data_IF_328522635661
#
_entry.id   IF_328522635661
#
_cell.length_a   1.000
_cell.length_b   1.000
_cell.length_c   1.000
_cell.angle_alpha   90.00
_cell.angle_beta   90.00
_cell.angle_gamma   90.00
#
_symmetry.space_group_name_H-M   'P 1'
#
loop_
_entity.id
_entity.type
_entity.pdbx_description
1 polymer ?
#
# COMPACT_ATOMS: atom_id res chain seq x y z
N UNK A 1 -29.56 -24.29 12.33
CA UNK A 1 -28.13 -23.80 12.44
C UNK A 1 -27.88 -23.74 10.94
N UNK A 2 -28.11 -23.76 9.98
CA UNK A 2 -27.63 -23.55 8.67
C UNK A 2 -27.36 -21.73 8.86
N UNK A 3 -28.32 -21.00 9.06
CA UNK A 3 -28.22 -19.57 8.97
C UNK A 3 -26.61 -19.12 9.75
N UNK A 4 -26.50 -19.38 11.17
CA UNK A 4 -25.49 -19.31 11.82
C UNK A 4 -23.99 -19.33 11.17
N UNK A 5 -24.05 -20.98 10.41
CA UNK A 5 -23.17 -21.06 9.64
C UNK A 5 -22.27 -20.41 8.61
N UNK A 6 -23.69 -20.10 8.11
CA UNK A 6 -23.11 -18.85 6.67
C UNK A 6 -22.66 -17.70 7.47
N UNK A 7 -23.29 -17.22 8.34
CA UNK A 7 -23.16 -16.12 9.24
C UNK A 7 -21.20 -15.43 9.41
N UNK A 8 -21.04 -16.99 10.18
CA UNK A 8 -20.08 -17.25 10.18
C UNK A 8 -18.74 -17.15 9.18
N UNK A 9 -18.75 -18.11 8.43
CA UNK A 9 -18.51 -17.67 7.05
C UNK A 9 -17.90 -16.46 6.05
N UNK A 10 -18.94 -15.46 6.29
CA UNK A 10 -18.92 -14.49 5.59
C UNK A 10 -17.96 -13.08 6.53
N UNK A 11 -18.15 -13.54 7.53
CA UNK A 11 -17.33 -12.74 8.86
C UNK A 11 -15.60 -13.51 8.08
N UNK A 12 -15.35 -14.68 8.49
CA UNK A 12 -13.93 -15.50 7.98
C UNK A 12 -13.75 -14.21 6.63
N UNK A 13 -14.35 -15.01 5.46
CA UNK A 13 -13.91 -14.42 4.55
C UNK A 13 -13.81 -12.65 4.36
N UNK A 14 -14.31 -12.15 5.24
CA UNK A 14 -14.04 -10.67 5.55
C UNK A 14 -13.01 -10.41 5.89
N UNK A 15 -12.58 -10.76 7.15
CA UNK A 15 -11.21 -10.78 7.44
C UNK A 15 -10.07 -11.27 6.91
N UNK A 16 -10.33 -12.28 6.03
CA UNK A 16 -9.21 -12.77 5.81
C UNK A 16 -9.17 -11.60 4.08
N UNK A 17 -9.63 -10.92 3.50
CA UNK A 17 -9.98 -9.86 2.84
C UNK A 17 -9.11 -8.91 3.39
N UNK A 18 -9.77 -8.22 4.12
CA UNK A 18 -8.91 -6.82 5.28
C UNK A 18 -7.94 -7.61 5.41
N UNK A 19 -7.27 -8.76 6.26
CA UNK A 19 -5.60 -8.92 6.58
C UNK A 19 -4.98 -8.71 4.98
N UNK A 20 -5.02 -9.38 3.97
CA UNK A 20 -4.39 -9.04 2.46
C UNK A 20 -4.43 -7.79 2.32
N UNK A 21 -5.45 -6.84 2.49
CA UNK A 21 -5.13 -5.49 2.07
C UNK A 21 -3.82 -4.97 4.00
N UNK A 22 -3.73 -5.35 4.74
CA UNK A 22 -3.08 -4.45 5.58
C UNK A 22 -1.39 -5.16 5.17
N UNK A 23 -1.35 -6.08 4.84
CA UNK A 23 0.20 -6.40 3.83
C UNK A 23 0.36 -6.02 2.52
N UNK A 24 -0.57 -5.23 1.44
CA UNK A 24 -0.38 -4.68 0.72
C UNK A 24 -0.44 -2.52 0.94
N UNK A 25 -0.10 -2.06 2.37
CA UNK A 25 0.46 -1.32 2.60
C UNK A 25 1.30 -1.07 3.58
N UNK A 26 2.20 -2.03 3.34
CA UNK A 26 3.63 -2.68 3.55
C UNK A 26 4.66 -1.82 2.30
N UNK A 27 5.18 -0.43 2.97
CA UNK A 27 6.08 0.26 1.97
C UNK A 27 6.15 -0.77 0.77
N UNK A 28 6.56 0.24 -0.89
CA UNK A 28 6.94 -0.65 -1.92
C UNK A 28 8.14 -1.20 -1.31
N UNK A 29 9.22 -2.43 -1.39
CA UNK A 29 10.33 -2.59 -1.33
C UNK A 29 11.01 -2.44 -2.26
N UNK A 30 12.09 -1.88 -2.19
CA UNK A 30 13.15 -1.08 -2.51
C UNK A 30 14.80 -2.03 -2.39
N UNK A 31 15.69 -1.75 -3.33
CA UNK A 31 17.03 -2.06 -2.73
C UNK A 31 17.51 -0.66 -3.35
N UNK A 32 17.48 -0.52 -4.41
CA UNK A 32 17.85 1.23 -4.84
C UNK A 32 16.49 2.07 -5.28
N UNK A 33 16.97 3.40 -5.40
CA UNK A 33 15.91 4.21 -5.75
C UNK A 33 14.99 4.05 -7.55
N UNK A 34 15.92 3.42 -8.24
CA UNK A 34 15.26 3.26 -9.54
C UNK A 34 14.09 2.27 -9.39
N UNK A 35 13.62 1.58 -8.18
CA UNK A 35 12.64 0.18 -7.68
C UNK A 35 11.71 1.22 -7.30
N UNK A 36 11.70 2.29 -7.13
CA UNK A 36 10.61 3.19 -6.77
C UNK A 36 9.69 4.01 -7.56
N UNK A 37 8.81 3.87 -8.12
CA UNK A 37 7.71 4.36 -8.98
C UNK A 37 8.36 5.91 -9.46
N UNK A 38 8.62 6.08 -10.76
CA UNK A 38 9.22 7.46 -10.62
C UNK A 38 8.12 8.23 -10.37
N UNK A 39 6.96 7.87 -11.36
CA UNK A 39 5.61 8.55 -11.92
C UNK A 39 4.61 8.09 -10.76
N UNK A 40 4.09 9.18 -9.92
CA UNK A 40 2.87 9.00 -9.33
C UNK A 40 2.24 10.63 -9.44
N UNK A 41 1.82 10.82 -10.88
CA UNK A 41 0.72 11.83 -11.32
C UNK A 41 0.96 12.98 -10.67
N UNK A 42 1.26 14.25 -11.31
CA UNK A 42 0.95 15.41 -11.96
C UNK A 42 -0.16 15.83 -10.80
N UNK A 43 -0.14 16.23 -9.82
CA UNK A 43 -1.33 16.87 -8.95
C UNK A 43 -0.49 18.73 -9.03
N UNK A 44 -0.30 18.62 -10.15
CA UNK A 44 -0.08 20.10 -10.83
C UNK A 44 0.66 21.07 -10.32
N UNK A 45 1.13 21.06 -8.75
CA UNK A 45 2.35 21.82 -8.14
C UNK A 45 2.95 21.16 -6.94
N UNK A 46 3.46 19.85 -6.91
CA UNK A 46 4.02 19.34 -5.97
C UNK A 46 4.70 18.26 -6.58
N UNK A 47 6.07 18.28 -7.07
CA UNK A 47 6.89 17.37 -6.94
C UNK A 47 7.38 16.61 -6.08
N UNK A 48 6.59 15.14 -6.65
CA UNK A 48 6.63 13.82 -5.33
C UNK A 48 7.55 13.13 -5.62
N UNK A 49 8.75 13.02 -5.08
CA UNK A 49 9.98 11.82 -5.54
C UNK A 49 9.79 10.95 -4.35
N UNK A 50 9.90 9.78 -4.87
CA UNK A 50 9.90 8.30 -4.15
C UNK A 50 11.69 8.35 -4.18
N UNK A 51 11.96 7.68 -3.28
CA UNK A 51 13.03 7.23 -2.74
C UNK A 51 13.22 6.02 -2.21
N UNK A 52 14.42 5.18 -2.22
CA UNK A 52 14.38 4.03 -1.57
C UNK A 52 15.42 4.67 -0.38
N UNK A 53 14.32 4.44 0.68
CA UNK A 53 14.98 4.80 2.25
C UNK A 53 14.53 3.15 2.82
N UNK A 54 15.53 3.05 3.78
CA UNK A 54 15.31 1.28 4.56
C UNK A 54 14.84 0.33 3.92
N UNK A 55 14.94 0.30 2.35
CA UNK A 55 14.23 -1.15 1.92
C UNK A 55 12.98 -0.70 1.11
N UNK A 56 12.17 0.58 1.96
CA UNK A 56 11.22 1.23 1.30
C UNK A 56 11.08 2.37 0.37
N UNK A 57 10.05 2.59 -0.50
CA UNK A 57 9.77 3.75 -1.21
C UNK A 57 9.15 4.66 -0.27
N UNK A 58 9.47 5.55 -0.03
CA UNK A 58 9.52 6.93 1.05
C UNK A 58 8.98 8.36 -0.05
N UNK A 59 8.23 9.04 -0.19
CA UNK A 59 7.48 9.87 -0.88
C UNK A 59 8.23 11.41 -0.04
N UNK A 60 9.34 11.70 -0.63
CA UNK A 60 9.72 12.81 -0.28
C UNK A 60 8.94 14.71 -1.25
N UNK A 61 9.18 15.37 -0.17
CA UNK A 61 8.09 16.14 -0.69
C UNK A 61 9.40 17.38 -1.14
N UNK A 62 9.77 17.94 -2.31
CA UNK A 62 10.71 19.13 -2.36
C UNK A 62 9.90 20.45 -2.34
N UNK A 63 9.53 21.10 -1.08
CA UNK A 63 9.55 22.45 -1.00
C UNK A 63 10.40 23.30 -2.32
N UNK A 64 9.51 24.12 -2.76
CA UNK A 64 10.09 25.03 -3.93
C UNK A 64 11.06 25.66 -3.37
#
# INVERSE_FOLDING_TARGET
>A
MAKNTKFVYAIVLFFSLFLLSIEANTGLRCEIDEDCPRDVTILEKLSYIYKCFDKECIVFTEAP
#
